data_IF_737724488168
#
_entry.id   IF_737724488168
#
_cell.length_a   1.000
_cell.length_b   1.000
_cell.length_c   1.000
_cell.angle_alpha   90.00
_cell.angle_beta   90.00
_cell.angle_gamma   90.00
#
_symmetry.space_group_name_H-M   'P 1'
#
loop_
_entity.id
_entity.type
_entity.pdbx_description
1 polymer ?
#
# COMPACT_ATOMS: atom_id res chain seq x y z
N UNK A 1 -38.70 19.27 7.61
CA UNK A 1 -38.58 17.65 7.97
C UNK A 1 -37.54 17.14 7.47
N UNK A 2 -36.14 16.56 8.13
CA UNK A 2 -35.06 16.15 7.23
C UNK A 2 -35.01 15.24 6.89
N UNK A 3 -36.65 14.25 6.81
CA UNK A 3 -36.43 12.82 6.24
C UNK A 3 -37.29 12.67 5.04
N UNK A 4 -36.71 11.94 3.78
CA UNK A 4 -36.83 11.91 2.59
C UNK A 4 -37.21 10.14 2.78
N UNK A 5 -38.40 9.69 1.89
CA UNK A 5 -38.57 8.81 1.79
C UNK A 5 -37.99 7.28 1.74
N UNK A 6 -37.96 6.29 2.62
CA UNK A 6 -37.37 5.36 2.76
C UNK A 6 -36.38 4.56 1.35
N UNK A 7 -35.38 4.48 1.50
CA UNK A 7 -34.10 3.22 0.63
C UNK A 7 -34.62 2.37 0.75
N UNK A 8 -34.01 1.49 -0.30
CA UNK A 8 -33.54 -0.24 0.16
C UNK A 8 -32.10 -0.25 -0.05
N UNK A 9 -31.11 -0.82 0.50
CA UNK A 9 -29.70 -0.69 0.30
C UNK A 9 -29.49 -2.39 0.56
N UNK A 10 -28.11 -2.41 0.02
CA UNK A 10 -27.56 -4.11 0.02
C UNK A 10 -26.30 -3.81 0.80
N UNK A 11 -25.95 -4.56 1.61
CA UNK A 11 -25.17 -4.62 2.66
C UNK A 11 -24.08 -6.35 3.15
N UNK A 12 -23.50 -6.22 2.89
CA UNK A 12 -22.56 -7.89 3.76
C UNK A 12 -22.44 -7.75 4.47
N UNK A 13 -23.26 -9.26 5.00
CA UNK A 13 -23.39 -9.44 6.53
C UNK A 13 -21.56 -9.31 7.29
N UNK A 14 -22.06 -9.25 8.57
CA UNK A 14 -20.45 -8.86 9.16
C UNK A 14 -19.33 -10.10 8.76
N UNK A 15 -19.93 -10.74 9.20
CA UNK A 15 -18.96 -12.21 9.36
C UNK A 15 -18.18 -12.37 7.81
N UNK A 16 -18.70 -11.85 6.72
CA UNK A 16 -18.51 -12.00 5.48
C UNK A 16 -17.17 -10.84 5.15
N UNK A 17 -17.20 -9.80 6.16
CA UNK A 17 -16.05 -8.77 6.10
C UNK A 17 -14.56 -8.97 6.19
N UNK A 18 -14.37 -9.77 7.27
CA UNK A 18 -13.24 -10.20 7.76
C UNK A 18 -12.06 -10.03 5.86
N UNK A 19 -12.74 -10.96 4.81
CA UNK A 19 -11.91 -10.66 3.75
C UNK A 19 -11.77 -9.36 2.79
N UNK A 20 -12.51 -8.62 2.70
CA UNK A 20 -12.80 -7.26 2.75
C UNK A 20 -11.59 -6.64 3.63
N UNK A 21 -11.49 -6.77 4.84
CA UNK A 21 -10.64 -5.65 5.93
C UNK A 21 -8.79 -6.77 5.52
N UNK A 22 -8.89 -7.84 5.69
CA UNK A 22 -7.63 -8.51 4.84
C UNK A 22 -7.40 -7.80 3.67
N UNK A 23 -7.87 -7.79 2.60
CA UNK A 23 -7.74 -7.02 1.29
C UNK A 23 -7.12 -5.46 1.50
N UNK A 24 -8.16 -5.01 2.38
CA UNK A 24 -7.73 -3.17 2.70
C UNK A 24 -6.53 -3.30 3.02
N UNK A 25 -5.72 -4.16 4.40
CA UNK A 25 -4.74 -4.32 5.04
C UNK A 25 -3.76 -4.43 3.86
N UNK A 26 -3.78 -5.75 3.16
CA UNK A 26 -2.76 -6.04 2.01
C UNK A 26 -2.39 -4.93 0.73
N UNK A 27 -3.29 -4.21 0.42
CA UNK A 27 -3.57 -3.35 -0.83
C UNK A 27 -3.12 -2.16 -0.57
N UNK A 28 -3.24 -1.86 0.69
CA UNK A 28 -2.68 -0.11 1.69
C UNK A 28 -1.16 -0.51 1.87
N UNK A 29 -0.81 -1.54 1.95
CA UNK A 29 0.67 -1.37 2.56
C UNK A 29 1.67 -2.19 1.07
N UNK A 30 1.21 -2.89 0.21
CA UNK A 30 1.31 -2.61 -1.15
C UNK A 30 1.79 -0.99 -1.74
N UNK A 31 0.40 -0.54 -1.84
CA UNK A 31 0.27 1.10 -2.18
C UNK A 31 1.45 1.39 -1.68
N UNK A 32 1.84 1.91 -0.27
CA UNK A 32 2.73 2.39 0.19
C UNK A 32 4.22 1.48 -0.19
N UNK A 33 4.14 0.43 -0.13
CA UNK A 33 5.36 -0.10 -0.68
C UNK A 33 5.86 0.32 -2.14
N UNK A 34 4.70 0.39 -3.36
CA UNK A 34 5.02 1.08 -4.36
C UNK A 34 4.97 2.38 -4.28
N UNK A 35 4.67 3.05 -3.74
CA UNK A 35 4.83 4.51 -3.98
C UNK A 35 6.71 4.62 -3.13
N UNK A 36 7.23 4.20 -2.64
CA UNK A 36 8.55 4.09 -2.15
C UNK A 36 9.15 3.47 -3.53
N UNK A 37 9.00 2.39 -4.34
CA UNK A 37 9.75 2.04 -5.24
C UNK A 37 9.70 2.35 -6.20
N UNK A 38 8.85 3.05 -6.62
CA UNK A 38 8.10 3.76 -8.28
C UNK A 38 9.14 5.45 -7.96
N UNK A 39 9.31 5.96 -6.52
CA UNK A 39 9.44 7.46 -6.38
C UNK A 39 11.27 7.59 -6.78
N UNK A 40 11.08 8.58 -7.26
CA UNK A 40 12.39 8.90 -8.09
C UNK A 40 13.53 10.16 -7.16
N UNK A 41 14.83 10.00 -6.48
CA UNK A 41 14.93 10.85 -6.30
C UNK A 41 14.77 12.78 -6.81
N UNK A 42 14.57 13.38 -6.61
CA UNK A 42 14.50 14.75 -6.89
C UNK A 42 15.03 15.80 -5.81
N UNK A 43 14.85 17.08 -6.19
CA UNK A 43 15.52 17.88 -5.26
C UNK A 43 14.52 19.29 -5.53
N UNK A 44 13.56 19.27 -4.24
CA UNK A 44 12.69 20.02 -3.93
C UNK A 44 13.04 21.86 -3.34
N UNK A 45 12.02 22.25 -3.07
CA UNK A 45 12.11 23.82 -2.61
C UNK A 45 13.42 24.18 -1.37
N UNK A 46 14.16 24.86 -1.61
CA UNK A 46 15.51 25.57 -0.57
C UNK A 46 16.68 24.17 -0.99
N UNK A 47 16.35 23.79 -2.14
CA UNK A 47 17.60 22.85 -2.37
C UNK A 47 17.81 21.26 -1.94
N UNK A 48 16.25 21.23 -1.29
CA UNK A 48 16.13 19.87 -0.52
C UNK A 48 16.33 18.71 -1.31
N UNK A 49 17.14 17.82 -1.28
CA UNK A 49 17.19 16.70 -2.30
C UNK A 49 16.74 15.45 -1.50
N UNK A 50 15.97 14.71 -1.92
CA UNK A 50 15.06 13.62 -1.46
C UNK A 50 15.65 11.74 -2.31
N UNK A 51 16.25 11.20 -1.71
CA UNK A 51 17.10 10.23 -2.41
C UNK A 51 15.50 9.09 -2.53
N UNK A 52 15.72 8.94 -4.33
CA UNK A 52 14.69 7.58 -4.17
C UNK A 52 15.36 5.74 -3.44
N UNK A 53 14.63 4.98 -3.17
CA UNK A 53 14.86 3.78 -2.16
C UNK A 53 15.89 3.32 -3.21
N UNK A 54 17.06 2.95 -2.35
CA UNK A 54 18.29 1.99 -3.27
C UNK A 54 17.92 0.90 -3.92
N UNK A 55 17.35 0.34 -5.21
CA UNK A 55 16.46 -1.10 -5.14
C UNK A 55 17.96 -1.99 -4.96
N UNK A 56 18.83 -2.01 -5.34
CA UNK A 56 19.83 -3.11 -5.23
C UNK A 56 20.50 -3.21 -3.47
N UNK A 57 20.40 -2.21 -2.53
CA UNK A 57 20.73 -2.22 -1.26
C UNK A 57 19.47 -3.10 -1.01
N UNK A 58 18.00 -2.49 -1.31
CA UNK A 58 17.00 -3.08 -0.67
C UNK A 58 16.92 -4.99 -1.02
N UNK A 59 17.20 -4.97 -1.99
CA UNK A 59 17.86 -6.20 -2.18
C UNK A 59 18.50 -7.16 -1.67
N UNK A 60 19.39 -6.51 -1.61
CA UNK A 60 20.67 -6.71 -0.65
C UNK A 60 20.77 -7.23 0.91
N UNK A 61 19.59 -6.56 1.38
CA UNK A 61 18.55 -6.55 2.81
C UNK A 61 17.87 -7.80 2.72
N UNK A 62 16.90 -7.68 1.63
CA UNK A 62 16.09 -8.74 1.77
C UNK A 62 16.80 -9.89 1.80
N UNK A 63 17.54 -9.85 1.04
CA UNK A 63 18.44 -11.50 0.75
C UNK A 63 19.10 -11.75 1.81
N UNK A 64 19.52 -10.85 3.12
CA UNK A 64 20.48 -11.06 3.79
C UNK A 64 19.14 -11.65 5.19
N UNK A 65 17.90 -11.22 5.02
CA UNK A 65 16.75 -11.48 6.24
C UNK A 65 15.96 -13.23 4.93
N UNK A 66 16.33 -13.51 4.47
CA UNK A 66 15.79 -14.58 3.37
C UNK A 66 14.51 -14.23 3.22
N UNK A 67 14.14 -12.85 2.61
CA UNK A 67 12.91 -12.90 2.52
C UNK A 67 12.89 -12.42 0.74
N UNK A 68 13.88 -12.35 -0.33
CA UNK A 68 14.10 -12.09 -1.57
C UNK A 68 14.06 -13.63 -1.58
N UNK A 69 12.90 -14.10 -2.40
CA UNK A 69 12.64 -15.47 -3.00
C UNK A 69 12.77 -15.33 -4.65
N UNK A 70 13.43 -15.90 -5.54
CA UNK A 70 13.48 -15.68 -6.91
C UNK A 70 12.02 -16.73 -7.65
N UNK A 71 11.12 -16.59 -7.31
CA UNK A 71 10.38 -17.44 -8.39
C UNK A 71 10.73 -17.67 -9.69
N UNK A 72 10.52 -18.44 -10.19
CA UNK A 72 10.93 -19.21 -11.32
C UNK A 72 9.47 -18.57 -12.40
#
# INVERSE_FOLDING_TARGET
AKDGPPVRVEMLPNERLNRLFSATILATEEAIINALVAGETMTGVDGHTVVAVPHDRLRAVLKKYGRLRLSR
#
